data_IF_274485668611
#
_entry.id   IF_274485668611
#
_cell.length_a   1.000
_cell.length_b   1.000
_cell.length_c   1.000
_cell.angle_alpha   90.00
_cell.angle_beta   90.00
_cell.angle_gamma   90.00
#
_symmetry.space_group_name_H-M   'P 1'
#
loop_
_entity.id
_entity.type
_entity.pdbx_description
1 polymer ?
#
# COMPACT_ATOMS: atom_id res chain seq x y z
N UNK A 1 10.06 27.55 11.40
CA UNK A 1 9.02 28.17 10.27
C UNK A 1 7.92 27.99 10.59
N UNK A 2 6.98 29.46 10.73
CA UNK A 2 5.79 29.66 10.83
C UNK A 2 4.56 28.85 9.83
N UNK A 3 4.16 28.41 9.69
CA UNK A 3 2.80 27.98 9.23
C UNK A 3 2.26 29.30 9.60
N UNK A 4 1.39 30.16 8.75
CA UNK A 4 0.90 31.18 8.50
C UNK A 4 -0.52 31.25 9.39
N UNK A 5 -0.61 31.45 10.88
CA UNK A 5 -2.18 30.93 10.90
C UNK A 5 -3.18 31.67 10.69
N UNK A 6 -3.25 32.53 9.77
CA UNK A 6 -3.73 33.45 8.32
C UNK A 6 -4.10 32.39 7.34
N UNK A 7 -3.78 31.38 7.76
CA UNK A 7 -3.72 30.60 5.91
C UNK A 7 -5.42 29.94 5.92
N UNK A 8 -6.34 30.79 4.82
CA UNK A 8 -7.50 30.59 4.26
C UNK A 8 -7.73 28.68 4.01
N UNK A 9 -6.20 28.15 3.81
CA UNK A 9 -6.79 26.90 3.02
C UNK A 9 -6.23 25.91 4.37
N UNK A 10 -7.41 24.56 3.81
CA UNK A 10 -7.49 23.68 4.49
C UNK A 10 -5.69 22.60 5.10
N UNK A 11 -5.60 22.29 6.04
CA UNK A 11 -4.38 21.82 5.99
C UNK A 11 -4.56 20.59 7.04
N UNK A 12 -4.51 19.33 5.82
CA UNK A 12 -4.45 17.75 6.24
C UNK A 12 -3.17 17.58 6.55
N UNK A 13 -3.54 16.21 7.81
CA UNK A 13 -2.33 15.96 8.19
C UNK A 13 -2.55 14.22 7.95
N UNK A 14 -1.66 13.66 7.60
CA UNK A 14 -2.07 12.47 6.95
C UNK A 14 -0.91 11.76 7.43
N UNK A 15 -1.05 10.39 7.80
CA UNK A 15 0.24 9.34 8.26
C UNK A 15 0.62 8.33 7.74
N UNK A 16 1.22 7.30 6.92
CA UNK A 16 1.23 6.17 6.21
C UNK A 16 1.82 5.16 7.36
N UNK A 17 1.36 3.98 7.17
CA UNK A 17 1.93 2.70 7.83
C UNK A 17 3.82 2.94 7.80
N UNK A 18 4.18 2.18 8.24
CA UNK A 18 5.69 1.84 7.89
C UNK A 18 5.79 0.60 7.30
N UNK A 19 5.15 -0.62 7.60
CA UNK A 19 5.08 -2.16 6.87
C UNK A 19 5.02 -1.97 5.63
N UNK A 20 6.95 -1.46 5.14
CA UNK A 20 7.30 -1.23 3.93
C UNK A 20 6.25 0.16 3.07
N UNK A 21 7.31 0.11 2.17
CA UNK A 21 6.71 1.66 1.60
C UNK A 21 5.30 1.15 0.53
N UNK A 22 4.75 -0.10 0.56
CA UNK A 22 3.47 -0.07 -0.20
C UNK A 22 2.15 0.97 0.53
N UNK A 23 2.55 1.50 1.86
CA UNK A 23 1.52 2.45 2.15
C UNK A 23 2.57 3.87 2.39
N UNK A 24 3.05 3.99 1.92
CA UNK A 24 3.54 5.22 1.40
C UNK A 24 3.55 5.31 -0.24
N UNK A 25 3.81 4.72 -0.92
CA UNK A 25 3.01 4.53 -1.95
C UNK A 25 1.93 4.90 -2.85
N UNK A 26 0.81 4.34 -1.60
CA UNK A 26 -0.48 4.11 -2.15
C UNK A 26 -1.15 6.04 -1.61
N UNK A 27 0.06 6.45 -1.10
CA UNK A 27 -0.89 8.03 -0.59
C UNK A 27 -0.42 8.86 -1.16
N UNK A 28 0.46 8.41 -2.09
CA UNK A 28 0.74 9.46 -3.38
C UNK A 28 -0.48 9.77 -4.20
N UNK A 29 -1.54 9.34 -4.87
CA UNK A 29 -2.47 9.60 -4.95
C UNK A 29 -3.33 10.68 -4.20
N UNK A 30 -3.48 10.32 -3.25
CA UNK A 30 -4.50 11.21 -2.01
C UNK A 30 -3.50 12.72 -1.70
N UNK A 31 -2.36 12.54 -1.93
CA UNK A 31 -1.14 13.65 -1.70
C UNK A 31 -1.67 14.44 -2.75
N UNK A 32 -2.04 14.40 -4.22
CA UNK A 32 -1.79 14.94 -4.99
C UNK A 32 -3.29 15.28 -4.96
N UNK A 33 -4.57 14.50 -5.04
CA UNK A 33 -5.42 15.46 -5.15
C UNK A 33 -5.80 16.28 -3.98
N UNK A 34 -5.24 15.98 -2.81
CA UNK A 34 -5.18 17.47 -1.95
C UNK A 34 -4.57 18.20 -2.23
N UNK A 35 -3.52 18.45 -2.49
CA UNK A 35 -2.74 19.52 -3.25
C UNK A 35 -3.70 20.25 -4.24
N UNK A 36 -4.24 19.54 -5.50
CA UNK A 36 -4.83 19.80 -6.42
C UNK A 36 -6.61 20.43 -5.75
N UNK A 37 -6.49 19.93 -4.75
CA UNK A 37 -7.69 20.64 -3.98
C UNK A 37 -7.09 22.14 -3.53
N UNK A 38 -6.15 22.47 -3.72
CA UNK A 38 -5.45 23.93 -2.96
C UNK A 38 -5.47 23.45 -1.27
N UNK A 39 -5.14 22.38 -0.58
CA UNK A 39 -4.92 22.16 0.48
C UNK A 39 -3.52 22.00 1.00
N UNK A 40 -3.60 22.43 2.03
CA UNK A 40 -1.50 22.25 2.87
C UNK A 40 -1.86 20.81 3.31
N UNK A 41 -0.56 19.72 2.71
CA UNK A 41 -0.67 18.75 3.40
C UNK A 41 0.47 18.45 4.16
N UNK A 42 0.75 18.06 5.76
CA UNK A 42 1.55 17.47 6.48
C UNK A 42 1.54 16.50 6.64
N UNK A 43 2.70 15.36 6.55
CA UNK A 43 2.81 14.00 6.31
C UNK A 43 3.73 13.95 7.94
N UNK A 44 3.04 12.69 8.54
CA UNK A 44 3.77 12.60 9.73
C UNK A 44 4.51 11.21 9.25
N UNK A 45 5.55 10.81 9.23
CA UNK A 45 6.03 9.62 8.59
C UNK A 45 7.88 9.55 9.18
N UNK A 46 8.56 7.95 8.90
CA UNK A 46 9.38 8.23 9.22
C UNK A 46 10.63 8.41 8.21
N UNK A 47 11.95 8.75 8.29
CA UNK A 47 13.09 9.22 7.19
C UNK A 47 12.88 8.01 5.92
N UNK A 48 12.61 6.93 5.96
CA UNK A 48 12.99 6.16 4.91
C UNK A 48 11.33 6.56 3.91
N UNK A 49 10.42 6.90 4.84
CA UNK A 49 8.85 7.44 3.77
C UNK A 49 9.26 8.40 3.35
N UNK A 50 9.28 9.73 4.12
CA UNK A 50 10.14 10.85 4.07
C UNK A 50 11.14 10.75 2.66
N UNK A 51 12.26 9.93 2.70
CA UNK A 51 12.99 10.07 1.53
C UNK A 51 12.16 9.52 0.27
N UNK A 52 11.18 8.78 0.08
CA UNK A 52 10.03 8.56 -1.05
C UNK A 52 9.62 9.52 -1.48
N UNK A 53 8.87 10.13 -0.48
CA UNK A 53 7.87 11.30 -0.54
C UNK A 53 8.20 12.58 -0.82
N UNK A 54 9.26 12.89 -0.52
CA UNK A 54 10.38 14.20 -1.27
C UNK A 54 10.61 14.28 -2.41
N UNK A 55 10.64 13.18 -2.85
CA UNK A 55 11.27 13.10 -4.35
C UNK A 55 9.67 13.29 -5.32
N UNK A 56 8.67 13.28 -4.65
CA UNK A 56 7.54 13.47 -5.81
C UNK A 56 6.72 14.52 -4.91
N UNK A 57 7.44 15.49 -3.70
CA UNK A 57 6.36 16.07 -3.22
C UNK A 57 7.85 17.16 -2.51
N UNK A 58 8.37 17.96 -3.33
CA UNK A 58 9.86 18.62 -2.33
C UNK A 58 9.29 19.80 -1.54
N UNK A 59 8.37 19.73 -2.19
CA UNK A 59 7.75 21.46 -0.60
C UNK A 59 6.89 20.87 0.17
N UNK A 60 6.54 19.71 0.69
CA UNK A 60 5.60 19.09 1.47
C UNK A 60 6.19 19.13 2.73
N UNK A 61 5.21 19.59 3.99
CA UNK A 61 5.86 19.71 5.30
C UNK A 61 5.59 18.40 5.58
N UNK A 62 6.93 17.72 6.66
CA UNK A 62 7.18 16.37 7.32
C UNK A 62 7.51 16.57 8.55
N UNK A 63 6.85 15.98 9.66
CA UNK A 63 6.89 15.91 10.78
C UNK A 63 7.69 13.93 11.21
N UNK A 64 8.54 14.10 11.78
CA UNK A 64 9.06 12.51 12.38
C UNK A 64 8.04 12.25 12.93
N UNK A 65 7.16 10.86 12.75
CA UNK A 65 7.04 9.51 13.56
C UNK A 65 7.74 8.71 13.40
N UNK A 66 8.10 8.09 14.56
CA UNK A 66 8.54 6.24 14.46
C UNK A 66 7.81 5.47 14.23
N UNK A 67 8.55 4.41 13.46
CA UNK A 67 7.39 3.50 13.01
C UNK A 67 6.93 2.68 14.07
N UNK A 68 6.42 0.76 13.76
CA UNK A 68 6.62 0.27 14.16
C UNK A 68 6.99 -1.28 14.69
N UNK A 69 7.93 -1.16 13.26
CA UNK A 69 9.54 -1.51 12.84
C UNK A 69 9.08 -2.96 13.29
N UNK A 70 7.81 -3.74 12.24
CA UNK A 70 8.01 -5.23 12.67
C UNK A 70 8.40 -6.07 12.20
N UNK A 71 8.74 -6.96 12.59
CA UNK A 71 9.96 -7.90 12.49
C UNK A 71 9.19 -9.26 11.85
N UNK A 72 9.30 -10.04 10.38
CA UNK A 72 9.16 -10.84 10.07
C UNK A 72 10.28 -11.99 10.24
N UNK A 73 9.24 -13.20 10.74
CA UNK A 73 10.39 -14.54 10.42
C UNK A 73 10.72 -15.35 9.32
N UNK A 74 11.37 -16.12 9.05
CA UNK A 74 12.32 -16.91 7.65
C UNK A 74 11.13 -17.88 7.30
N UNK A 75 10.35 -18.39 7.81
CA UNK A 75 9.13 -19.03 7.36
C UNK A 75 7.97 -19.03 8.24
N UNK A 76 6.67 -19.65 7.96
CA UNK A 76 5.55 -19.33 8.31
C UNK A 76 5.76 -19.64 9.79
N UNK A 77 5.82 -20.72 10.15
CA UNK A 77 5.33 -20.39 12.12
C UNK A 77 6.16 -19.82 12.65
N UNK A 78 7.49 -19.11 11.99
CA UNK A 78 8.21 -18.45 13.01
C UNK A 78 7.81 -17.08 12.76
N UNK A 79 7.37 -17.00 11.44
CA UNK A 79 6.33 -15.51 11.34
C UNK A 79 5.30 -15.07 12.31
N UNK A 80 4.20 -15.92 12.49
CA UNK A 80 2.86 -15.91 12.96
C UNK A 80 3.75 -16.10 14.84
N UNK A 81 4.74 -16.76 15.34
CA UNK A 81 5.09 -16.65 16.52
C UNK A 81 5.51 -14.81 16.79
N UNK A 82 6.70 -14.80 15.92
CA UNK A 82 7.31 -12.95 15.80
C UNK A 82 6.05 -11.91 16.27
N UNK A 83 5.00 -12.74 15.60
CA UNK A 83 3.99 -11.24 15.37
C UNK A 83 3.01 -11.28 16.40
N UNK A 84 2.86 -12.68 16.90
CA UNK A 84 2.58 -12.82 18.56
C UNK A 84 3.53 -12.09 19.91
N UNK A 85 4.57 -12.54 19.52
CA UNK A 85 5.81 -11.77 20.80
C UNK A 85 5.62 -10.39 20.59
N UNK A 86 5.17 -9.79 18.97
CA UNK A 86 5.58 -8.15 19.36
C UNK A 86 4.11 -7.75 19.61
N UNK A 87 2.91 -8.67 19.56
CA UNK A 87 1.54 -7.43 19.71
C UNK A 87 1.55 -7.13 21.35
N UNK A 88 2.11 -6.71 22.19
CA UNK A 88 2.41 -6.03 23.54
C UNK A 88 3.10 -4.89 22.84
N UNK A 89 4.26 -5.25 22.27
CA UNK A 89 5.34 -3.90 22.04
C UNK A 89 4.17 -2.90 20.79
N UNK A 90 3.31 -3.36 19.93
CA UNK A 90 2.58 -2.86 19.10
C UNK A 90 1.40 -1.93 19.74
N UNK A 91 1.07 -2.50 20.68
CA UNK A 91 -0.22 -1.61 21.23
C UNK A 91 0.17 -0.50 22.46
N UNK A 92 1.77 -0.83 22.86
CA UNK A 92 2.08 0.01 23.86
C UNK A 92 2.88 1.49 22.94
N UNK A 93 3.54 1.11 21.56
CA UNK A 93 3.56 1.51 20.28
C UNK A 93 2.27 2.58 19.54
N UNK A 94 1.16 2.26 19.62
CA UNK A 94 0.29 2.80 19.31
C UNK A 94 -0.31 3.84 20.39
N UNK A 95 -0.51 3.31 22.04
CA UNK A 95 -0.46 4.48 22.26
C UNK A 95 0.41 5.56 22.96
N UNK A 96 1.67 5.31 22.11
CA UNK A 96 2.86 6.29 21.96
C UNK A 96 1.94 7.24 20.86
N UNK A 97 2.12 6.82 20.16
CA UNK A 97 1.49 7.51 18.50
C UNK A 97 0.49 8.44 19.03
N UNK A 98 -0.62 7.53 19.51
CA UNK A 98 -1.74 8.67 20.16
C UNK A 98 -1.30 9.39 20.95
N UNK A 99 -0.52 9.47 22.08
CA UNK A 99 0.29 10.75 22.82
C UNK A 99 1.06 11.70 22.14
N UNK A 100 2.01 11.16 21.04
CA UNK A 100 2.70 12.13 20.31
C UNK A 100 1.63 13.24 19.21
N UNK A 101 0.51 12.28 18.50
CA UNK A 101 -0.67 12.98 18.09
C UNK A 101 -0.68 14.40 18.81
N UNK A 102 -1.33 14.38 20.06
CA UNK A 102 -2.03 14.89 20.92
C UNK A 102 -0.96 15.82 21.22
N UNK A 103 0.49 15.93 21.25
CA UNK A 103 1.24 16.86 21.16
C UNK A 103 1.47 17.97 19.88
N UNK A 104 1.11 17.03 19.09
CA UNK A 104 1.26 17.98 17.68
C UNK A 104 -0.09 18.85 17.71
N UNK A 105 -0.98 18.38 17.86
CA UNK A 105 -1.92 19.40 17.84
C UNK A 105 -2.56 20.09 18.48
N UNK A 106 -1.52 20.59 19.24
CA UNK A 106 -1.09 21.40 20.47
C UNK A 106 -0.13 22.69 19.59
N UNK A 107 0.43 22.49 18.54
CA UNK A 107 1.36 23.24 17.85
C UNK A 107 0.48 23.58 16.05
N UNK A 108 -0.04 22.61 15.69
CA UNK A 108 -0.66 22.51 14.25
C UNK A 108 -2.37 22.06 14.60
N UNK A 109 -2.81 22.56 13.76
CA UNK A 109 -4.26 22.65 14.35
C UNK A 109 -5.18 22.07 12.39
N UNK A 110 -4.48 20.75 12.21
CA UNK A 110 -5.22 20.07 10.99
C UNK A 110 -6.82 20.56 10.90
N UNK A 111 -7.21 20.13 9.72
CA UNK A 111 -9.11 20.91 9.21
C UNK A 111 -9.05 19.11 9.50
N UNK A 112 -8.93 18.29 9.08
CA UNK A 112 -8.94 16.51 9.14
C UNK A 112 -7.45 15.96 9.46
N UNK A 113 -7.63 14.45 9.74
CA UNK A 113 -6.60 13.68 9.90
C UNK A 113 -6.81 12.39 8.97
N UNK A 114 -6.09 12.07 8.24
CA UNK A 114 -5.75 10.59 7.19
C UNK A 114 -5.09 9.86 8.13
N UNK A 115 -5.61 8.70 8.39
CA UNK A 115 -4.54 7.87 8.70
C UNK A 115 -4.59 6.79 7.51
N UNK A 116 -3.56 6.33 7.33
CA UNK A 116 -3.56 4.84 6.88
C UNK A 116 -2.39 3.63 7.44
N UNK A 117 -3.75 2.85 8.21
CA UNK A 117 -4.24 2.12 8.74
C UNK A 117 -2.31 1.60 10.46
N UNK A 118 -2.73 3.27 10.73
CA UNK A 118 -2.33 3.42 11.92
C UNK A 118 -3.14 3.86 13.00
N UNK A 119 -3.19 2.84 13.80
CA UNK A 119 -4.43 2.71 14.57
C UNK A 119 -4.40 4.06 16.18
N UNK A 120 -3.45 4.34 16.69
CA UNK A 120 -3.29 5.52 17.62
C UNK A 120 -3.03 7.02 16.81
N UNK A 121 -3.66 7.26 15.38
CA UNK A 121 -3.11 8.21 14.61
C UNK A 121 -4.71 9.05 14.85
N UNK A 122 -5.73 9.13 15.62
CA UNK A 122 -6.76 9.96 15.53
C UNK A 122 -7.13 10.47 16.61
N UNK A 123 -8.45 11.59 16.65
CA UNK A 123 -8.79 12.60 17.73
C UNK A 123 -10.44 12.47 17.65
N UNK A 124 -10.96 12.84 18.80
CA UNK A 124 -12.55 12.90 18.85
C UNK A 124 -12.97 14.45 17.82
N UNK A 125 -12.42 15.45 18.33
CA UNK A 125 -12.16 16.64 18.18
C UNK A 125 -11.86 17.59 16.82
N UNK A 126 -11.30 16.58 15.54
CA UNK A 126 -10.95 16.78 14.58
C UNK A 126 -11.24 15.55 14.02
N UNK A 127 -12.21 15.38 12.43
CA UNK A 127 -12.65 14.35 11.74
C UNK A 127 -11.26 13.66 10.95
N UNK A 128 -11.32 12.14 11.80
CA UNK A 128 -10.11 11.27 11.59
C UNK A 128 -11.13 10.25 10.47
N UNK A 129 -10.05 10.12 9.59
CA UNK A 129 -10.51 9.07 8.06
C UNK A 129 -9.19 7.95 8.41
N UNK A 130 -9.82 6.64 8.45
CA UNK A 130 -9.05 5.46 8.71
C UNK A 130 -8.80 4.79 7.42
N UNK A 131 -7.64 4.64 6.65
CA UNK A 131 -7.43 3.92 5.33
C UNK A 131 -7.34 2.33 5.93
N UNK A 132 -7.48 1.01 5.27
CA UNK A 132 -7.19 -0.27 5.43
C UNK A 132 -8.07 -0.73 4.19
N UNK A 133 -7.71 -1.68 3.61
CA UNK A 133 -7.83 -2.79 2.98
C UNK A 133 -8.29 -3.73 3.92
N UNK A 134 -7.79 -4.36 4.94
CA UNK A 134 -8.04 -5.36 5.82
C UNK A 134 -9.31 -4.99 6.51
N UNK A 135 -10.24 -4.89 6.22
CA UNK A 135 -11.33 -4.79 7.29
C UNK A 135 -11.42 -5.90 8.20
N UNK A 136 -11.19 -7.71 7.48
CA UNK A 136 -10.79 -8.67 7.75
C UNK A 136 -9.58 -9.20 7.87
N UNK A 137 -9.16 -9.86 8.79
CA UNK A 137 -7.58 -9.97 9.16
C UNK A 137 -7.70 -11.44 8.46
N UNK A 138 -6.76 -11.86 7.90
CA UNK A 138 -6.20 -13.52 7.64
C UNK A 138 -5.07 -13.79 8.45
N UNK A 139 -5.28 -14.47 9.20
CA UNK A 139 -3.96 -15.15 10.33
C UNK A 139 -3.10 -16.12 10.29
N UNK A 140 -4.02 -17.00 9.05
CA UNK A 140 -3.66 -18.58 8.84
C UNK A 140 -4.23 -19.21 10.11
N UNK A 141 -4.65 -18.81 10.74
CA UNK A 141 -4.94 -19.80 12.34
C UNK A 141 -5.96 -20.65 12.23
N UNK A 142 -6.66 -19.72 11.47
CA UNK A 142 -8.28 -20.43 11.28
C UNK A 142 -9.44 -19.44 11.68
N UNK A 143 -10.64 -19.95 10.96
CA UNK A 143 -11.77 -18.92 11.16
C UNK A 143 -11.96 -18.27 12.62
N UNK A 144 -11.97 -18.68 13.75
CA UNK A 144 -12.10 -18.28 15.08
C UNK A 144 -11.18 -17.67 15.35
N UNK A 145 -10.10 -17.59 14.90
CA UNK A 145 -8.53 -16.52 15.83
C UNK A 145 -9.26 -15.06 14.12
N UNK A 146 -9.39 -15.72 13.14
CA UNK A 146 -9.78 -14.36 11.88
C UNK A 146 -10.91 -13.63 12.30
N UNK A 147 -11.91 -14.18 13.35
CA UNK A 147 -13.33 -13.67 13.42
C UNK A 147 -12.79 -12.47 15.33
N UNK A 148 -11.76 -13.05 15.66
CA UNK A 148 -11.23 -12.39 16.98
C UNK A 148 -10.78 -11.13 16.54
N UNK A 149 -10.06 -11.54 15.73
CA UNK A 149 -8.74 -10.42 15.29
C UNK A 149 -9.39 -9.09 14.39
N UNK A 150 -10.18 -9.63 13.71
CA UNK A 150 -11.79 -9.09 13.23
C UNK A 150 -12.51 -7.69 14.20
N UNK A 151 -12.58 -8.64 15.09
CA UNK A 151 -13.38 -7.43 16.51
C UNK A 151 -12.30 -7.05 16.63
N UNK A 152 -11.34 -7.32 17.46
CA UNK A 152 -9.79 -6.20 17.72
C UNK A 152 -10.44 -5.40 16.48
N UNK A 153 -9.80 -5.62 15.16
CA UNK A 153 -9.62 -4.38 14.49
C UNK A 153 -10.39 -3.23 14.30
N UNK A 154 -11.89 -3.89 14.25
CA UNK A 154 -12.90 -3.16 14.65
C UNK A 154 -13.15 -2.00 15.75
N UNK A 155 -12.86 -2.83 17.09
CA UNK A 155 -12.18 -2.02 18.16
C UNK A 155 -11.89 -0.82 17.86
N UNK A 156 -10.36 -1.03 17.22
CA UNK A 156 -9.52 0.10 16.96
C UNK A 156 -10.31 1.41 15.84
N UNK A 157 -10.75 0.90 14.68
CA UNK A 157 -11.57 1.56 13.51
C UNK A 157 -12.59 2.26 13.95
N UNK A 158 -13.61 1.96 15.23
CA UNK A 158 -14.61 2.53 15.51
C UNK A 158 -14.04 3.83 16.47
N UNK A 159 -12.58 4.03 16.39
CA UNK A 159 -12.21 5.07 16.95
C UNK A 159 -12.22 6.69 15.83
N UNK A 160 -12.38 6.34 14.49
CA UNK A 160 -12.34 6.95 13.40
C UNK A 160 -14.13 7.69 13.19
N UNK A 161 -14.12 8.87 12.72
CA UNK A 161 -15.32 9.09 11.80
C UNK A 161 -15.73 8.31 10.90
N UNK A 162 -14.52 7.71 9.49
CA UNK A 162 -14.85 6.68 8.88
C UNK A 162 -14.47 5.89 8.48
N UNK A 163 -14.21 4.66 7.52
CA UNK A 163 -13.07 3.83 7.16
C UNK A 163 -13.57 4.08 5.80
N UNK A 164 -12.38 4.41 5.31
CA UNK A 164 -11.79 4.23 3.71
C UNK A 164 -10.89 3.39 3.22
N UNK A 165 -11.51 2.57 2.11
CA UNK A 165 -11.28 1.09 1.69
C UNK A 165 -10.05 1.66 0.19
N UNK A 166 -9.06 1.16 0.75
CA UNK A 166 -8.79 1.62 -1.13
C UNK A 166 -8.57 -0.03 -1.88
N UNK A 167 -9.65 -0.25 -2.17
CA UNK A 167 -10.45 -1.39 -2.90
C UNK A 167 -11.99 -1.04 -3.69
N UNK A 168 -12.01 -1.91 -4.64
CA UNK A 168 -13.52 -2.11 -5.04
C UNK A 168 -14.52 -2.40 -4.28
N UNK A 169 -15.53 -2.28 -4.59
CA UNK A 169 -16.94 -2.75 -3.63
C UNK A 169 -17.31 -4.05 -4.01
N UNK A 170 -17.38 -5.39 -3.10
CA UNK A 170 -18.45 -6.17 -4.46
C UNK A 170 -17.18 -7.44 -5.07
N UNK A 171 -18.16 -8.30 -5.74
CA UNK A 171 -17.55 -9.00 -6.77
C UNK A 171 -16.28 -8.46 -7.64
N UNK A 172 -15.84 -6.91 -7.58
CA UNK A 172 -14.58 -6.60 -8.65
C UNK A 172 -13.98 -6.45 -7.42
N UNK A 173 -13.63 -7.24 -5.65
CA UNK A 173 -12.54 -6.55 -5.18
C UNK A 173 -11.61 -7.45 -5.17
N UNK A 174 -10.18 -6.13 -5.42
CA UNK A 174 -8.97 -7.07 -5.55
C UNK A 174 -8.74 -7.76 -4.24
N UNK A 175 -8.31 -7.40 -2.82
CA UNK A 175 -8.34 -8.05 -1.87
C UNK A 175 -9.95 -8.86 -1.80
N UNK A 176 -10.69 -9.27 -2.27
CA UNK A 176 -11.15 -9.82 -1.78
C UNK A 176 -12.54 -10.07 -0.45
N UNK A 177 -12.57 -11.06 0.60
CA UNK A 177 -13.03 -10.40 1.77
C UNK A 177 -12.40 -10.01 2.66
N UNK A 178 -11.02 -9.54 2.30
CA UNK A 178 -9.88 -8.71 3.05
C UNK A 178 -10.75 -7.25 3.49
N UNK A 179 -10.98 -6.74 2.07
CA UNK A 179 -11.47 -5.56 1.91
C UNK A 179 -12.99 -5.63 1.71
N UNK A 180 -14.14 -6.67 1.56
CA UNK A 180 -15.14 -6.69 1.69
C UNK A 180 -15.81 -8.40 2.48
N UNK A 181 -15.67 -7.92 3.74
CA UNK A 181 -16.53 -8.58 5.08
C UNK A 181 -17.89 -8.96 4.67
N UNK A 182 -18.29 -9.94 5.07
CA UNK A 182 -20.07 -9.97 5.18
C UNK A 182 -20.49 -9.22 6.33
N UNK A 183 -19.60 -8.89 7.30
CA UNK A 183 -19.87 -7.42 8.15
C UNK A 183 -18.94 -6.65 8.29
N UNK A 184 -19.04 -5.13 8.42
CA UNK A 184 -18.59 -4.29 7.98
C UNK A 184 -18.44 -3.77 9.55
N UNK A 185 -17.62 -2.56 9.86
CA UNK A 185 -17.70 -1.95 11.38
C UNK A 185 -18.48 -1.00 11.13
N UNK A 186 -19.15 -0.39 12.81
CA UNK A 186 -20.63 -0.16 12.79
C UNK A 186 -19.78 1.83 12.01
N UNK A 187 -19.22 1.48 11.48
CA UNK A 187 -18.55 3.31 11.32
C UNK A 187 -19.34 3.07 9.88
N UNK A 188 -19.53 4.91 9.17
CA UNK A 188 -19.26 4.69 7.81
C UNK A 188 -18.25 4.21 6.95
N UNK A 189 -18.14 3.23 5.91
CA UNK A 189 -17.44 2.70 5.33
C UNK A 189 -17.56 3.20 3.97
N UNK A 190 -16.60 3.83 3.22
CA UNK A 190 -16.50 3.97 1.79
C UNK A 190 -14.89 3.26 1.22
N UNK A 191 -15.38 3.24 -0.10
CA UNK A 191 -14.70 2.69 -0.87
C UNK A 191 -14.12 3.37 -1.73
N UNK A 192 -13.15 3.83 -1.78
CA UNK A 192 -12.04 4.39 -2.67
C UNK A 192 -11.86 4.31 -3.92
N UNK A 193 -11.95 2.77 -4.00
CA UNK A 193 -11.66 2.08 -5.75
C UNK A 193 -9.83 2.31 -5.17
N UNK A 194 -8.94 1.37 -6.03
CA UNK A 194 -7.46 0.69 -5.95
C UNK A 194 -6.47 2.09 -6.06
N UNK A 195 -5.92 2.33 -4.80
CA UNK A 195 -5.09 3.70 -4.63
C UNK A 195 -4.15 3.00 -5.13
N UNK A 196 -3.60 3.65 -6.49
CA UNK A 196 -2.43 2.98 -7.19
C UNK A 196 -1.62 4.75 -7.89
N UNK A 197 -0.76 4.80 -7.98
CA UNK A 197 -0.09 6.00 -8.52
C UNK A 197 0.07 5.81 -9.88
N UNK A 198 0.36 4.34 -10.52
CA UNK A 198 0.54 4.07 -11.90
C UNK A 198 -0.61 5.09 -12.85
N UNK A 199 0.28 5.52 -13.91
CA UNK A 199 -0.46 6.07 -15.14
C UNK A 199 -1.24 5.08 -16.23
N UNK A 200 -2.38 5.35 -16.83
CA UNK A 200 -2.63 4.70 -18.17
C UNK A 200 -1.25 4.73 -19.20
N UNK A 201 -0.89 3.74 -19.83
CA UNK A 201 -0.12 3.68 -20.93
C UNK A 201 -0.30 4.33 -21.85
N UNK A 202 0.14 5.55 -22.18
CA UNK A 202 0.18 6.15 -23.27
C UNK A 202 0.91 5.96 -25.13
N UNK A 203 2.27 5.30 -24.84
CA UNK A 203 2.67 4.62 -25.79
C UNK A 203 3.39 3.79 -25.58
N UNK A 204 3.71 2.61 -26.50
CA UNK A 204 4.67 1.31 -26.83
C UNK A 204 5.76 1.57 -26.61
N UNK A 205 6.64 1.80 -25.44
CA UNK A 205 7.53 2.20 -25.17
C UNK A 205 8.76 0.30 -26.42
N UNK A 206 9.88 0.40 -25.86
CA UNK A 206 10.27 -0.89 -26.55
C UNK A 206 9.79 -1.86 -25.48
N UNK A 207 9.35 -3.47 -26.04
CA UNK A 207 8.91 -3.79 -25.44
C UNK A 207 9.60 -4.45 -24.22
N UNK A 208 9.22 -4.79 -22.82
CA UNK A 208 9.92 -5.67 -21.94
C UNK A 208 9.64 -7.14 -21.56
N UNK A 209 9.87 -8.26 -22.46
CA UNK A 209 9.48 -9.79 -22.43
C UNK A 209 9.29 -10.08 -21.41
N UNK A 210 9.63 -9.99 -20.03
CA UNK A 210 10.00 -10.20 -18.61
C UNK A 210 10.74 -9.58 -18.03
N UNK A 211 9.48 -8.47 -16.52
CA UNK A 211 9.81 -7.64 -15.93
C UNK A 211 9.57 -8.34 -14.81
N UNK A 212 10.40 -8.20 -13.83
CA UNK A 212 10.70 -9.02 -12.18
C UNK A 212 10.88 -7.74 -11.08
N UNK A 213 9.80 -7.48 -10.31
CA UNK A 213 9.64 -5.87 -9.38
C UNK A 213 9.94 -6.99 -8.15
N UNK A 214 11.00 -6.84 -7.66
CA UNK A 214 11.26 -7.46 -6.26
C UNK A 214 10.93 -6.42 -5.01
N UNK A 215 10.10 -6.63 -4.08
CA UNK A 215 9.62 -5.87 -2.89
C UNK A 215 9.82 -6.88 -1.64
N UNK A 216 8.99 -6.24 -0.50
CA UNK A 216 9.19 -6.61 0.82
C UNK A 216 9.85 -6.80 1.88
N UNK A 217 9.98 -7.06 3.11
CA UNK A 217 11.00 -7.22 4.27
C UNK A 217 11.52 -8.44 3.77
N UNK A 218 13.10 -8.27 4.43
CA UNK A 218 14.53 -8.95 4.55
C UNK A 218 13.99 -10.09 5.51
N UNK A 219 14.14 -11.22 5.28
CA UNK A 219 15.10 -11.33 4.32
C UNK A 219 14.57 -12.52 3.19
N UNK A 220 13.03 -12.34 3.00
CA UNK A 220 12.49 -13.11 2.17
C UNK A 220 12.54 -12.26 0.54
N UNK A 221 12.84 -10.73 0.59
CA UNK A 221 12.87 -10.37 -0.95
C UNK A 221 14.50 -10.85 -0.99
N UNK A 222 15.46 -10.89 -0.59
CA UNK A 222 16.63 -11.44 -1.13
C UNK A 222 16.56 -13.02 -1.12
N UNK A 223 15.97 -13.74 -0.49
CA UNK A 223 15.59 -15.61 -0.42
C UNK A 223 15.28 -15.33 -2.38
N UNK A 224 14.24 -14.17 -2.43
CA UNK A 224 13.37 -14.33 -3.60
C UNK A 224 14.37 -14.12 -4.77
N UNK A 225 14.96 -13.20 -4.38
CA UNK A 225 16.22 -12.64 -5.63
C UNK A 225 17.41 -13.79 -6.43
N UNK A 226 17.51 -14.34 -5.07
CA UNK A 226 18.77 -15.60 -5.80
C UNK A 226 18.34 -16.53 -5.95
N UNK A 227 16.86 -16.75 -5.93
CA UNK A 227 16.08 -17.66 -6.60
C UNK A 227 16.03 -17.57 -7.97
N UNK A 228 15.61 -16.15 -8.36
CA UNK A 228 15.17 -15.91 -9.56
C UNK A 228 16.49 -15.53 -10.67
N UNK A 229 17.60 -15.05 -9.75
CA UNK A 229 18.98 -14.99 -10.49
C UNK A 229 19.38 -16.14 -10.79
N UNK A 230 19.33 -17.18 -10.12
CA UNK A 230 19.58 -18.90 -9.98
C UNK A 230 18.51 -19.52 -11.03
N UNK A 231 17.42 -19.31 -11.29
CA UNK A 231 16.41 -19.36 -12.35
C UNK A 231 16.84 -19.16 -13.95
N UNK A 232 16.93 -17.83 -13.72
CA UNK A 232 17.80 -16.94 -15.28
C UNK A 232 19.09 -17.38 -15.97
N UNK A 233 19.80 -18.44 -15.37
CA UNK A 233 20.74 -18.85 -15.60
C UNK A 233 20.58 -20.37 -16.70
N UNK A 234 19.55 -20.28 -16.63
CA UNK A 234 18.90 -21.52 -17.66
C UNK A 234 17.75 -21.23 -18.52
N UNK A 235 17.73 -19.90 -18.36
CA UNK A 235 16.40 -19.10 -19.16
C UNK A 235 16.80 -18.04 -19.83
N UNK A 236 16.59 -17.68 -20.93
CA UNK A 236 17.18 -16.75 -21.94
C UNK A 236 16.07 -15.73 -22.28
N UNK A 237 14.95 -15.39 -21.87
CA UNK A 237 14.18 -14.41 -22.04
C UNK A 237 14.98 -13.55 -21.48
N UNK A 238 14.63 -12.22 -22.18
CA UNK A 238 15.30 -10.83 -22.07
C UNK A 238 14.33 -10.63 -20.50
N UNK A 239 15.02 -10.23 -19.86
CA UNK A 239 14.67 -9.71 -18.38
C UNK A 239 15.05 -8.38 -17.80
N UNK A 240 14.34 -7.93 -17.35
CA UNK A 240 14.42 -6.55 -16.67
C UNK A 240 14.04 -6.94 -15.36
N UNK A 241 14.89 -6.48 -14.22
CA UNK A 241 15.06 -6.79 -12.76
C UNK A 241 14.93 -5.53 -12.02
N UNK A 242 13.91 -5.22 -11.16
CA UNK A 242 13.71 -4.01 -10.37
C UNK A 242 13.95 -4.40 -8.96
N UNK A 243 15.44 -4.33 -8.18
CA UNK A 243 15.58 -4.78 -6.86
C UNK A 243 14.80 -4.21 -5.88
N UNK A 244 14.40 -3.04 -5.66
CA UNK A 244 13.82 -2.16 -4.59
C UNK A 244 15.11 -1.85 -3.67
N UNK A 245 16.07 -1.91 -4.06
CA UNK A 245 17.19 -1.65 -3.17
C UNK A 245 18.04 -0.39 -3.27
N UNK A 246 18.77 0.36 -1.99
CA UNK A 246 19.30 1.22 -2.56
C UNK A 246 21.07 1.25 -1.91
N UNK A 247 22.07 0.94 -2.31
CA UNK A 247 23.50 0.94 -1.85
C UNK A 247 23.58 -0.95 -1.45
N UNK A 248 23.25 -1.46 -2.09
CA UNK A 248 24.30 -2.83 -1.49
C UNK A 248 24.56 -3.08 -3.20
N UNK A 249 25.63 -4.30 -3.50
CA UNK A 249 26.37 -4.26 -4.51
C UNK A 249 25.22 -4.79 -5.61
N UNK A 250 25.21 -4.92 -6.65
CA UNK A 250 25.26 -5.66 -7.72
C UNK A 250 25.78 -6.49 -8.25
N UNK A 251 24.55 -7.73 -8.06
CA UNK A 251 25.08 -9.32 -8.20
C UNK A 251 25.34 -9.19 -9.88
N UNK A 252 26.04 -10.13 -10.26
CA UNK A 252 26.61 -10.77 -11.29
C UNK A 252 25.51 -11.57 -11.98
N UNK A 253 24.80 -11.17 -13.30
CA UNK A 253 23.66 -11.21 -14.21
C UNK A 253 23.87 -11.72 -15.51
N UNK A 254 23.11 -12.65 -16.11
CA UNK A 254 23.62 -13.12 -17.12
C UNK A 254 23.49 -11.89 -18.32
N UNK A 255 24.03 -11.89 -19.68
CA UNK A 255 24.07 -10.56 -20.56
C UNK A 255 22.40 -10.34 -20.98
N UNK A 256 21.48 -11.38 -20.57
CA UNK A 256 19.99 -11.14 -21.05
C UNK A 256 19.21 -10.40 -20.38
N UNK A 257 20.03 -9.81 -18.96
CA UNK A 257 19.48 -9.56 -17.62
C UNK A 257 19.77 -7.63 -17.50
N UNK A 258 19.01 -7.05 -17.71
CA UNK A 258 19.00 -5.91 -16.87
C UNK A 258 18.49 -5.48 -15.41
N UNK A 259 19.61 -4.85 -14.84
CA UNK A 259 19.48 -4.67 -13.29
C UNK A 259 18.91 -3.45 -13.31
N UNK A 260 17.96 -3.27 -12.26
CA UNK A 260 17.95 -1.91 -11.84
C UNK A 260 18.20 -2.03 -10.34
N UNK A 261 18.55 -1.29 -9.34
CA UNK A 261 18.37 -1.27 -8.10
C UNK A 261 16.96 -0.60 -7.59
N UNK A 262 17.12 0.64 -8.03
CA UNK A 262 15.64 1.14 -8.15
C UNK A 262 15.16 2.23 -9.34
N UNK A 263 13.72 2.54 -9.39
CA UNK A 263 13.36 2.98 -10.24
C UNK A 263 12.48 4.08 -9.16
N UNK A 264 12.62 5.07 -10.09
CA UNK A 264 11.42 5.89 -9.63
C UNK A 264 9.99 5.88 -10.08
N UNK A 265 9.02 6.32 -9.87
CA UNK A 265 7.49 6.43 -10.06
C UNK A 265 7.65 6.34 -12.00
N UNK A 266 8.04 7.40 -12.48
CA UNK A 266 7.79 7.85 -13.48
C UNK A 266 8.43 6.25 -14.44
N UNK A 267 9.85 5.87 -14.29
CA UNK A 267 10.44 4.73 -14.57
C UNK A 267 10.15 3.78 -14.34
N UNK A 268 9.41 3.39 -13.33
CA UNK A 268 8.37 2.21 -12.94
C UNK A 268 7.06 2.13 -13.59
N UNK A 269 6.59 3.21 -14.29
CA UNK A 269 5.28 3.23 -14.93
C UNK A 269 5.76 3.10 -16.39
N UNK A 270 6.60 3.17 -16.45
CA UNK A 270 7.38 2.90 -18.11
C UNK A 270 7.64 1.64 -18.48
N UNK A 271 7.93 0.95 -17.47
CA UNK A 271 8.76 -0.15 -17.48
C UNK A 271 7.54 -1.25 -17.30
N UNK A 272 6.58 -1.35 -16.44
CA UNK A 272 4.85 -1.67 -16.35
C UNK A 272 4.39 -1.32 -17.09
N UNK A 273 4.39 -0.48 -17.82
CA UNK A 273 3.74 -0.07 -19.16
C UNK A 273 3.91 -0.91 -20.59
N UNK A 274 5.41 -1.21 -20.38
CA UNK A 274 6.49 -1.59 -21.40
C UNK A 274 6.18 -3.34 -21.45
N UNK A 275 5.87 -3.60 -20.26
CA UNK A 275 5.89 -4.91 -19.47
C UNK A 275 5.10 -6.23 -20.59
N UNK A 276 4.97 -7.53 -20.71
CA UNK A 276 4.43 -8.43 -21.58
C UNK A 276 4.18 -8.85 -20.50
N UNK A 277 5.13 -9.90 -19.64
CA UNK A 277 4.90 -10.12 -18.30
C UNK A 277 5.69 -9.47 -16.99
N UNK A 278 4.61 -9.75 -16.06
CA UNK A 278 5.56 -9.11 -14.71
C UNK A 278 5.61 -10.36 -13.53
N UNK A 279 6.63 -10.20 -13.07
CA UNK A 279 6.71 -11.22 -11.77
C UNK A 279 7.09 -10.30 -10.59
N UNK A 280 6.05 -10.58 -9.83
CA UNK A 280 6.50 -10.01 -8.33
C UNK A 280 5.77 -10.64 -7.53
N UNK A 281 5.60 -10.13 -5.60
CA UNK A 281 5.08 -10.26 -4.83
C UNK A 281 3.34 -10.39 -4.64
N UNK A 282 3.11 -10.74 -4.16
CA UNK A 282 1.24 -10.73 -4.01
C UNK A 282 1.33 -9.40 -3.32
N UNK A 283 2.16 -8.47 -2.97
CA UNK A 283 1.62 -7.02 -1.85
C UNK A 283 0.47 -6.74 -2.94
N UNK A 284 -0.52 -5.83 -1.84
CA UNK A 284 -1.52 -5.29 -2.46
C UNK A 284 -1.34 -4.08 -3.36
N UNK A 285 -0.35 -3.12 -3.20
CA UNK A 285 0.17 -2.13 -3.24
C UNK A 285 -0.13 -2.68 -4.98
N UNK A 286 1.04 -3.02 -4.90
CA UNK A 286 1.85 -3.86 -6.44
C UNK A 286 0.21 -4.71 -7.01
N UNK A 287 -0.30 -5.34 -6.44
CA UNK A 287 -1.59 -6.01 -6.84
C UNK A 287 -2.37 -4.80 -7.98
N UNK A 288 -2.34 -3.47 -6.80
CA UNK A 288 -3.74 -2.45 -7.57
C UNK A 288 -2.54 -1.91 -8.56
N UNK A 289 -1.44 -1.54 -8.43
CA UNK A 289 -0.56 -1.25 -10.09
C UNK A 289 -0.55 -1.87 -11.11
N UNK A 290 -0.30 -3.03 -10.99
CA UNK A 290 -0.31 -4.41 -12.11
C UNK A 290 -1.95 -4.23 -12.88
N UNK A 291 -2.86 -4.40 -12.00
CA UNK A 291 -4.04 -4.52 -12.47
C UNK A 291 -5.03 -3.52 -13.00
N UNK A 292 -4.27 -1.85 -12.54
CA UNK A 292 -4.86 -0.51 -12.70
C UNK A 292 -4.03 -0.64 -14.38
N UNK A 293 -3.07 -0.94 -14.70
CA UNK A 293 -2.25 -0.91 -16.04
C UNK A 293 -3.17 -2.36 -16.79
N UNK A 294 -3.58 -3.57 -16.12
CA UNK A 294 -4.89 -4.33 -17.04
C UNK A 294 -3.10 -5.12 -17.61
N UNK A 295 -2.07 -5.10 -16.50
CA UNK A 295 -1.11 -6.03 -17.20
C UNK A 295 -0.77 -7.82 -16.75
N UNK A 296 -0.77 -8.91 -17.20
CA UNK A 296 -0.40 -9.70 -17.49
C UNK A 296 0.58 -10.28 -16.07
N UNK A 297 0.31 -11.15 -15.03
CA UNK A 297 1.42 -10.90 -13.77
C UNK A 297 1.21 -12.59 -13.32
N UNK A 298 2.50 -12.72 -12.66
CA UNK A 298 2.72 -14.04 -12.23
C UNK A 298 3.16 -13.42 -10.63
N UNK A 299 2.61 -13.96 -9.77
CA UNK A 299 2.47 -13.39 -8.23
C UNK A 299 3.00 -14.61 -7.54
N UNK A 300 3.93 -14.17 -6.58
CA UNK A 300 4.87 -15.14 -5.72
C UNK A 300 4.48 -15.19 -4.49
N UNK A 301 3.36 -15.33 -3.63
CA UNK A 301 3.24 -14.66 -2.44
C UNK A 301 4.39 -15.44 -1.45
N UNK A 302 4.92 -13.80 -0.87
CA UNK A 302 6.11 -14.16 0.50
C UNK A 302 5.76 -15.08 1.46
N UNK A 303 5.78 -16.77 1.45
CA UNK A 303 6.05 -17.54 2.62
C UNK A 303 6.19 -17.25 3.89
N UNK A 304 4.50 -17.17 4.61
CA UNK A 304 3.90 -17.04 6.07
C UNK A 304 3.50 -15.72 5.98
N UNK A 305 3.55 -14.22 5.33
CA UNK A 305 2.28 -14.03 5.02
C UNK A 305 1.23 -14.46 4.62
N UNK A 306 0.21 -14.53 5.33
CA UNK A 306 -1.30 -14.96 5.37
C UNK A 306 -2.21 -14.11 4.39
N UNK A 307 -1.71 -12.64 4.49
CA UNK A 307 -2.62 -11.94 3.45
C UNK A 307 -2.12 -11.94 2.19
N UNK A 308 -0.49 -12.10 1.51
CA UNK A 308 0.00 -11.95 0.58
C UNK A 308 -0.99 -13.70 -0.13
N UNK A 309 -0.48 -14.96 0.61
CA UNK A 309 -0.81 -16.14 0.52
C UNK A 309 -2.63 -15.96 0.20
N UNK A 310 -3.59 -16.05 0.71
CA UNK A 310 -4.94 -14.89 0.50
C UNK A 310 -5.18 -14.17 -0.62
N UNK A 311 -4.48 -13.45 -0.89
CA UNK A 311 -4.95 -12.28 -2.05
C UNK A 311 -4.42 -13.26 -3.27
N UNK A 312 -3.23 -13.60 -3.22
CA UNK A 312 -2.95 -14.65 -4.04
C UNK A 312 -3.51 -15.84 -4.56
N UNK A 313 -4.23 -16.32 -4.06
CA UNK A 313 -5.57 -17.10 -4.32
C UNK A 313 -6.65 -16.98 -4.20
N UNK A 314 -6.97 -15.68 -3.76
CA UNK A 314 -8.21 -14.96 -4.80
C UNK A 314 -8.16 -14.62 -6.04
N UNK A 315 -6.79 -13.91 -6.27
CA UNK A 315 -6.89 -13.69 -7.80
C UNK A 315 -6.76 -14.45 -8.46
N UNK A 316 -5.93 -16.11 -8.42
CA UNK A 316 -5.96 -16.83 -9.22
C UNK A 316 -7.58 -17.47 -9.24
N UNK A 317 -8.23 -17.64 -8.41
CA UNK A 317 -9.45 -18.13 -8.85
C UNK A 317 -10.71 -17.00 -9.52
N UNK A 318 -10.27 -15.34 -9.40
CA UNK A 318 -10.77 -14.79 -10.34
C UNK A 318 -10.27 -14.61 -11.73
N UNK A 319 -9.14 -15.28 -11.62
CA UNK A 319 -8.52 -15.31 -13.41
C UNK A 319 -7.44 -14.14 -13.33
N UNK A 320 -7.06 -13.35 -12.39
CA UNK A 320 -7.10 -11.58 -12.22
C UNK A 320 -4.80 -12.04 -12.21
N UNK A 321 -4.60 -13.07 -12.21
CA UNK A 321 -3.38 -13.22 -12.22
C UNK A 321 -2.70 -14.47 -12.03
N UNK A 322 -1.59 -14.86 -12.48
CA UNK A 322 -1.36 -16.28 -12.07
C UNK A 322 -0.62 -16.34 -10.88
N UNK A 323 -0.78 -17.35 -10.00
CA UNK A 323 -0.19 -17.23 -8.35
C UNK A 323 0.23 -18.31 -8.35
N UNK A 324 1.71 -18.82 -7.64
CA UNK A 324 2.45 -20.27 -7.77
C UNK A 324 3.02 -19.73 -6.26
N UNK A 325 3.02 -20.74 -5.14
CA UNK A 325 3.64 -20.37 -3.81
C UNK A 325 5.19 -20.54 -4.21
N UNK A 326 6.35 -20.39 -3.42
CA UNK A 326 7.98 -19.90 -3.78
C UNK A 326 8.11 -21.22 -3.59
N UNK A 327 7.81 -22.14 -2.89
CA UNK A 327 8.33 -23.21 -2.79
C UNK A 327 8.37 -24.57 -4.06
N UNK A 328 6.86 -24.13 -4.93
CA UNK A 328 7.02 -24.57 -5.95
C UNK A 328 7.20 -24.08 -7.23
N UNK A 329 7.94 -22.51 -6.82
CA UNK A 329 8.38 -21.74 -8.37
C UNK A 329 9.28 -22.30 -9.08
N UNK A 330 8.89 -22.44 -10.23
CA UNK A 330 10.25 -23.03 -11.22
C UNK A 330 9.92 -22.08 -12.23
N UNK A 331 11.06 -21.47 -12.19
CA UNK A 331 10.49 -19.96 -13.50
C UNK A 331 10.05 -20.25 -15.17
N UNK A 332 10.68 -21.40 -15.87
CA UNK A 332 10.32 -21.81 -17.11
C UNK A 332 8.60 -22.31 -17.14
N UNK A 333 8.34 -23.60 -16.00
CA UNK A 333 7.51 -23.39 -15.86
C UNK A 333 6.20 -22.90 -15.32
N UNK A 334 6.58 -21.83 -14.87
CA UNK A 334 5.62 -20.55 -14.33
C UNK A 334 5.32 -19.70 -15.53
N UNK A 335 6.44 -19.22 -16.16
CA UNK A 335 6.35 -18.84 -17.76
C UNK A 335 5.07 -19.88 -18.82
N UNK A 336 5.23 -20.45 -19.42
CA UNK A 336 4.52 -21.56 -19.51
C UNK A 336 3.48 -21.53 -19.58
N UNK A 337 3.33 -22.08 -17.77
CA UNK A 337 1.57 -22.45 -17.14
C UNK A 337 1.00 -20.26 -17.35
N UNK A 338 1.40 -19.44 -17.37
CA UNK A 338 0.87 -18.45 -17.32
C UNK A 338 0.91 -17.66 -19.02
N UNK A 339 1.40 -18.27 -19.90
CA UNK A 339 1.17 -18.17 -21.44
C UNK A 339 -0.09 -18.98 -21.46
N UNK A 340 -0.49 -20.09 -21.10
CA UNK A 340 -1.82 -21.05 -21.60
C UNK A 340 -2.96 -20.46 -20.42
N UNK A 341 -2.81 -19.15 -19.62
CA UNK A 341 -3.65 -18.80 -18.45
C UNK A 341 -4.27 -17.82 -19.11
N UNK A 342 -5.77 -18.07 -18.89
CA UNK A 342 -6.73 -16.94 -19.45
C UNK A 342 -6.69 -15.80 -18.31
N UNK A 343 -5.90 -15.00 -18.82
CA UNK A 343 -6.52 -13.71 -17.57
C UNK A 343 -7.79 -12.77 -18.09
N UNK A 344 -8.20 -12.47 -17.09
CA UNK A 344 -9.56 -11.74 -17.19
C UNK A 344 -8.80 -10.39 -17.02
N UNK A 345 -9.58 -9.18 -17.45
CA UNK A 345 -9.99 -8.09 -17.02
C UNK A 345 -10.88 -8.03 -15.86
N UNK A 346 -9.89 -6.59 -15.17
CA UNK A 346 -11.51 -6.07 -14.08
C UNK A 346 -10.85 -4.44 -14.48
N UNK A 347 -12.53 -3.78 -14.06
CA UNK A 347 -12.62 -2.32 -14.22
C UNK A 347 -12.12 -1.88 -12.49
N UNK A 348 -10.72 -1.14 -13.03
CA UNK A 348 -10.44 -0.25 -11.72
C UNK A 348 -11.66 1.24 -11.65
N UNK A 349 -12.47 1.10 -10.13
CA UNK A 349 -13.20 2.06 -10.08
C UNK A 349 -12.20 3.42 -9.17
N UNK A 350 -12.70 4.44 -9.52
CA UNK A 350 -11.15 4.97 -8.83
C UNK A 350 -11.76 6.18 -8.13
N UNK A 351 -12.60 6.13 -7.08
CA UNK A 351 -13.65 7.02 -6.33
C UNK A 351 -12.75 7.76 -5.24
N UNK A 352 -11.54 7.43 -4.99
CA UNK A 352 -11.08 8.50 -4.01
C UNK A 352 -11.19 9.56 -4.43
N UNK A 353 -11.10 10.15 -5.91
CA UNK A 353 -11.09 11.97 -5.91
C UNK A 353 -12.07 12.65 -5.09
N UNK A 354 -13.48 11.94 -5.54
CA UNK A 354 -14.93 12.68 -4.71
C UNK A 354 -15.03 12.39 -3.92
N UNK A 355 -14.43 11.50 -3.12
CA UNK A 355 -14.69 11.33 -1.82
C UNK A 355 -13.65 12.35 -0.70
N UNK A 356 -12.33 12.43 -1.45
CA UNK A 356 -11.71 13.31 -0.58
C UNK A 356 -12.15 14.83 -0.93
N UNK A 357 -12.76 15.93 -2.21
CA UNK A 357 -13.69 16.87 -2.57
C UNK A 357 -14.43 16.96 -1.69
N UNK A 358 -15.42 15.75 -1.10
CA UNK A 358 -16.41 15.80 -0.05
C UNK A 358 -16.00 16.11 0.94
N UNK A 359 -14.45 15.56 1.67
CA UNK A 359 -14.06 15.69 3.11
C UNK A 359 -13.61 17.24 3.06
N UNK A 360 -12.85 17.39 1.80
CA UNK A 360 -12.36 19.11 2.03
C UNK A 360 -13.38 19.93 1.96
N UNK A 361 -14.46 19.74 0.86
CA UNK A 361 -15.72 20.83 0.85
C UNK A 361 -16.08 20.84 2.85
N UNK A 362 -16.47 19.75 3.14
CA UNK A 362 -16.98 19.73 4.60
C UNK A 362 -16.53 20.16 5.84
N UNK A 363 -14.99 20.61 5.27
CA UNK A 363 -14.14 21.44 6.49
C UNK A 363 -14.09 22.72 6.00
N UNK A 364 -14.18 22.93 4.79
CA UNK A 364 -14.11 24.99 4.12
C UNK A 364 -15.37 25.49 4.38
N UNK A 365 -16.56 24.61 4.23
CA UNK A 365 -18.13 25.67 4.95
C UNK A 365 -17.80 25.98 5.92
N UNK A 366 -17.20 25.51 7.08
CA UNK A 366 -16.71 25.75 8.43
C UNK A 366 -16.15 26.99 8.88
N UNK A 367 -15.07 26.96 7.63
CA UNK A 367 -14.33 27.89 8.24
C UNK A 367 -14.95 29.23 7.43
N UNK A 368 -15.33 29.34 6.31
CA UNK A 368 -15.99 30.31 5.96
C UNK A 368 -17.79 31.14 6.96
N UNK A 369 -18.61 29.80 7.80
CA UNK A 369 -19.41 30.07 8.43
C UNK A 369 -18.87 31.05 9.84
N UNK A 370 -17.31 30.23 10.03
CA UNK A 370 -17.15 31.29 11.15
C UNK A 370 -16.60 32.79 11.05
N UNK A 371 -16.04 33.06 9.61
CA UNK A 371 -15.51 34.19 8.97
C UNK A 371 -17.03 35.27 9.35
N UNK A 372 -18.83 34.53 8.75
CA UNK A 372 -20.03 35.33 8.16
C UNK A 372 -20.47 35.81 9.85
N UNK A 373 -20.11 34.97 11.67
CA UNK A 373 -20.78 34.96 12.02
C UNK A 373 -19.86 35.57 13.19
N UNK A 374 -18.97 36.58 12.42
CA UNK A 374 -17.77 37.37 13.92
C UNK A 374 -17.57 38.41 13.29
N UNK A 375 -18.69 39.58 11.96
CA UNK A 375 -19.02 40.77 11.40
C UNK A 375 -20.38 40.91 12.11
#
# INVERSE_FOLDING_TARGET
MNFNVNNTKPLILLSPLDWGLGHTTRCIPIIHTLLQLNCDVLVACNSRQKELLIREFPDLFFMPLEGYNVQYGTNKRRTIARIILQLPGILIKIKREHRWLKKLLQQFRPDFIISDNRFGFYTRNIPSYFITHQLAIETGLGKKINTITRLLNYHFIHRFRECWVPDNQGASALAGTLSNPGKLPAIPVQYLGPLSRMQPCNSAGTSIPLLIILSGPEPQRSVFEQLLLQALKQVTIATTIVRGLTGKPAPVVPAHVTLYDHADAATLNSMLCAAEMIISRAGYTTVMDVLKLGKKSILVPTPGQAEQEYIAQWLLEKQLAYTIPQQAFELQQALEAAQHFDFNRITIMENYQPILQQAVAAVSTKKTGVILSAE
#
